data_IF_789211898486
#
_entry.id   IF_789211898486
#
_cell.length_a   1.000
_cell.length_b   1.000
_cell.length_c   1.000
_cell.angle_alpha   90.00
_cell.angle_beta   90.00
_cell.angle_gamma   90.00
#
_symmetry.space_group_name_H-M   'P 1'
#
loop_
_entity.id
_entity.type
_entity.pdbx_description
1 polymer ?
#
# COMPACT_ATOMS: atom_id res chain seq x y z
N UNK A 1 33.85 -7.35 -18.64
CA UNK A 1 33.83 -7.26 -20.00
C UNK A 1 32.73 -6.30 -20.65
N UNK A 2 32.36 -5.70 -21.11
CA UNK A 2 32.38 -4.19 -21.86
C UNK A 2 30.43 -4.28 -21.77
N UNK A 3 30.09 -5.57 -22.11
CA UNK A 3 28.83 -5.44 -22.23
C UNK A 3 28.06 -5.50 -20.84
N UNK A 4 28.70 -5.56 -20.01
CA UNK A 4 28.13 -5.21 -18.36
C UNK A 4 28.60 -4.36 -18.19
N UNK A 5 29.20 -3.23 -18.74
CA UNK A 5 29.57 -2.12 -18.14
C UNK A 5 28.67 -1.16 -18.34
N UNK A 6 28.22 -1.34 -20.09
CA UNK A 6 27.47 -0.48 -20.83
C UNK A 6 26.00 -0.89 -20.41
N UNK A 7 25.69 -2.16 -19.94
CA UNK A 7 24.25 -2.49 -19.57
C UNK A 7 23.74 -1.77 -17.91
N UNK A 8 25.05 -1.59 -16.94
CA UNK A 8 25.04 -1.36 -15.51
C UNK A 8 24.86 -0.23 -16.03
N UNK A 9 25.60 0.70 -16.81
CA UNK A 9 25.26 2.50 -16.87
C UNK A 9 23.94 2.77 -17.54
N UNK A 10 23.02 2.01 -18.32
CA UNK A 10 22.22 2.21 -18.76
C UNK A 10 20.56 1.85 -18.26
N UNK A 11 21.17 0.53 -16.99
CA UNK A 11 19.80 -0.13 -16.39
C UNK A 11 18.84 0.82 -15.76
N UNK A 12 17.68 0.83 -16.30
CA UNK A 12 16.73 1.24 -15.36
C UNK A 12 16.84 1.06 -13.77
N UNK A 13 16.55 1.54 -12.61
CA UNK A 13 16.19 1.33 -11.20
C UNK A 13 14.70 0.89 -11.04
N UNK A 14 14.86 -0.50 -10.51
CA UNK A 14 13.56 -1.25 -10.10
C UNK A 14 12.45 -0.37 -9.59
N UNK A 15 13.05 0.35 -8.92
CA UNK A 15 12.16 1.37 -7.56
C UNK A 15 10.38 1.67 -7.63
N UNK A 16 10.25 2.39 -9.15
CA UNK A 16 8.90 2.52 -9.53
C UNK A 16 8.46 1.70 -10.50
N UNK A 17 6.87 1.46 -10.15
CA UNK A 17 6.34 0.68 -11.27
C UNK A 17 6.51 1.45 -12.86
N UNK A 18 5.97 0.84 -13.43
CA UNK A 18 5.97 0.73 -15.05
C UNK A 18 4.98 -0.38 -16.08
N UNK A 19 5.18 0.51 -16.70
CA UNK A 19 4.18 -0.23 -17.63
C UNK A 19 3.90 -1.96 -17.98
N UNK A 20 5.16 -1.82 -17.63
CA UNK A 20 5.43 -3.83 -17.63
C UNK A 20 5.09 -4.21 -16.40
N UNK A 21 4.47 -3.40 -15.04
CA UNK A 21 4.88 -3.70 -13.39
C UNK A 21 5.63 -3.12 -12.89
N UNK A 22 6.46 -4.41 -12.54
CA UNK A 22 7.63 -3.66 -11.26
C UNK A 22 7.33 -4.07 -9.82
N UNK A 23 7.48 -2.83 -9.40
CA UNK A 23 7.65 -2.47 -7.98
C UNK A 23 5.69 -1.75 -8.20
N UNK A 24 5.00 -2.35 -8.09
CA UNK A 24 3.28 -2.24 -8.07
C UNK A 24 2.88 -1.50 -6.67
N UNK A 25 3.48 -2.38 -5.76
CA UNK A 25 3.10 -2.85 -4.27
C UNK A 25 1.36 -2.90 -4.11
N UNK A 26 0.67 -3.53 -4.43
CA UNK A 26 -0.46 -4.07 -4.86
C UNK A 26 -0.59 -5.26 -3.85
N UNK A 27 -0.98 -4.86 -2.35
CA UNK A 27 -1.09 -5.60 -1.52
C UNK A 27 -1.97 -6.68 -1.82
N UNK A 28 -2.99 -6.55 -2.64
CA UNK A 28 -4.26 -7.81 -2.90
C UNK A 28 -3.86 -8.39 -4.47
N UNK A 29 -2.66 -8.20 -5.08
CA UNK A 29 -1.67 -9.14 -5.83
C UNK A 29 -1.07 -10.47 -5.07
N UNK A 30 -1.98 -10.97 -4.01
CA UNK A 30 -1.10 -11.91 -3.27
C UNK A 30 -0.98 -13.72 -3.85
N UNK A 31 -0.68 -13.97 -2.76
CA UNK A 31 -0.44 -15.61 -3.17
C UNK A 31 -1.83 -16.13 -3.41
N UNK A 32 -2.02 -17.00 -4.70
CA UNK A 32 -3.53 -17.31 -5.07
C UNK A 32 -3.82 -16.67 -6.26
N UNK A 33 -3.36 -15.27 -6.58
CA UNK A 33 -3.84 -14.41 -7.46
C UNK A 33 -3.58 -14.56 -8.78
N UNK A 34 -4.13 -14.49 -9.55
CA UNK A 34 -3.69 -14.52 -10.96
C UNK A 34 -3.57 -13.73 -11.90
N UNK A 35 -2.38 -13.21 -12.79
CA UNK A 35 -1.94 -12.03 -13.09
C UNK A 35 -1.57 -12.20 -14.52
N UNK A 36 -1.92 -11.50 -15.23
CA UNK A 36 -1.41 -11.38 -16.71
C UNK A 36 -0.41 -10.21 -17.39
N UNK A 37 0.56 -10.12 -17.54
CA UNK A 37 1.90 -9.79 -18.03
C UNK A 37 1.75 -9.57 -19.45
N UNK A 38 2.04 -7.80 -20.11
CA UNK A 38 2.65 -7.64 -21.44
C UNK A 38 3.60 -8.63 -21.74
N UNK A 39 3.92 -8.70 -22.69
CA UNK A 39 5.40 -9.29 -22.98
C UNK A 39 6.17 -8.34 -24.21
N UNK A 40 7.57 -7.66 -23.72
CA UNK A 40 7.96 -6.97 -25.03
C UNK A 40 9.10 -7.50 -25.19
N UNK A 41 10.23 -8.89 -25.15
CA UNK A 41 10.84 -9.51 -25.50
C UNK A 41 10.65 -10.69 -25.67
N UNK A 42 11.53 -11.17 -26.49
CA UNK A 42 11.40 -12.78 -26.31
C UNK A 42 11.93 -13.53 -25.26
N UNK A 43 11.02 -14.42 -25.13
CA UNK A 43 11.24 -15.70 -23.79
C UNK A 43 10.23 -14.86 -22.57
N UNK A 44 9.51 -13.32 -22.84
CA UNK A 44 8.83 -13.08 -21.28
C UNK A 44 10.15 -12.36 -20.12
N UNK A 45 10.66 -13.06 -19.85
CA UNK A 45 12.14 -12.70 -18.79
C UNK A 45 11.26 -12.35 -17.78
N UNK A 46 10.57 -13.26 -16.81
CA UNK A 46 9.80 -12.98 -15.74
C UNK A 46 10.99 -13.37 -14.72
N UNK A 47 10.64 -11.63 -14.12
CA UNK A 47 11.47 -11.97 -12.59
C UNK A 47 10.66 -11.46 -11.43
N UNK A 48 10.88 -12.02 -9.98
CA UNK A 48 10.25 -11.89 -8.97
C UNK A 48 10.96 -11.38 -7.67
N UNK A 49 11.00 -10.45 -6.94
CA UNK A 49 11.60 -10.44 -5.73
C UNK A 49 10.39 -9.95 -5.01
N UNK A 50 10.87 -9.09 -3.42
CA UNK A 50 10.44 -7.86 -2.58
C UNK A 50 8.87 -8.37 -2.33
N UNK A 51 9.21 -9.75 -1.45
CA UNK A 51 8.38 -10.05 -0.91
C UNK A 51 7.59 -9.54 0.08
N UNK A 52 6.47 -9.33 0.70
CA UNK A 52 5.61 -9.18 1.60
C UNK A 52 4.90 -9.82 2.90
N UNK A 53 5.54 -9.94 4.02
CA UNK A 53 4.64 -10.41 4.37
C UNK A 53 2.70 -9.87 4.89
N UNK A 54 3.01 -8.54 4.58
CA UNK A 54 1.73 -8.08 4.98
C UNK A 54 2.10 -6.38 4.62
N UNK A 55 1.15 -5.84 3.48
CA UNK A 55 1.55 -4.37 3.37
C UNK A 55 -0.29 -3.62 3.88
N UNK A 56 -0.35 -2.03 4.12
CA UNK A 56 -1.26 -1.73 3.69
C UNK A 56 -1.22 -0.50 2.55
N UNK A 57 -2.38 0.05 2.06
CA UNK A 57 -2.57 0.05 0.64
C UNK A 57 -1.70 1.75 0.56
N UNK A 58 -1.23 1.96 -0.67
CA UNK A 58 -0.15 2.87 -0.61
C UNK A 58 0.94 2.70 -0.05
N UNK A 59 1.94 1.84 0.46
CA UNK A 59 2.80 1.37 1.76
C UNK A 59 3.48 2.83 2.05
N UNK A 60 2.59 3.53 2.87
CA UNK A 60 2.93 5.40 3.70
C UNK A 60 4.43 5.45 3.93
N UNK A 61 4.48 3.93 4.75
CA UNK A 61 6.00 4.12 5.17
C UNK A 61 7.27 3.89 4.46
N UNK A 62 7.15 3.73 2.73
CA UNK A 62 8.40 3.27 2.17
C UNK A 62 9.21 2.83 2.36
N UNK A 63 9.78 2.63 3.08
CA UNK A 63 10.60 1.39 4.23
C UNK A 63 9.37 0.16 4.49
N UNK A 64 8.38 0.41 4.19
CA UNK A 64 7.24 -0.53 4.07
C UNK A 64 6.91 -2.15 3.46
N UNK A 65 6.00 -2.41 3.54
CA UNK A 65 5.48 -3.78 3.94
C UNK A 65 5.98 -4.09 5.57
N UNK A 66 5.54 -5.62 5.67
CA UNK A 66 7.02 -6.46 6.11
C UNK A 66 7.72 -7.22 5.33
N UNK A 67 8.51 -6.74 5.04
CA UNK A 67 9.63 -7.17 4.03
C UNK A 67 10.04 -8.59 4.87
N UNK A 68 10.38 -9.34 3.47
CA UNK A 68 11.02 -10.83 4.30
C UNK A 68 11.91 -11.56 3.21
N UNK A 69 12.81 -12.48 3.07
CA UNK A 69 12.88 -13.08 2.56
C UNK A 69 12.22 -14.16 2.03
N UNK A 70 12.13 -15.19 1.41
CA UNK A 70 11.25 -15.74 0.81
C UNK A 70 10.69 -16.82 -0.44
N UNK A 71 9.68 -17.39 -0.54
CA UNK A 71 9.82 -18.20 -1.91
C UNK A 71 8.56 -18.07 -2.75
N UNK A 72 8.71 -17.75 -3.73
CA UNK A 72 7.01 -17.81 -4.53
C UNK A 72 7.16 -19.38 -5.85
N UNK A 73 5.73 -19.81 -4.99
CA UNK A 73 6.00 -20.93 -6.33
C UNK A 73 4.44 -20.54 -7.40
N UNK A 74 5.15 -20.50 -8.15
CA UNK A 74 4.38 -20.47 -9.42
C UNK A 74 3.78 -21.06 -10.77
N UNK A 75 3.02 -20.91 -11.70
CA UNK A 75 2.53 -21.42 -12.55
C UNK A 75 2.61 -20.51 -13.60
N UNK A 76 3.38 -20.63 -14.79
CA UNK A 76 3.47 -19.94 -15.99
C UNK A 76 2.94 -20.46 -17.26
N UNK A 77 1.27 -19.95 -18.37
CA UNK A 77 1.30 -19.99 -19.44
C UNK A 77 1.35 -18.91 -20.33
N UNK A 78 0.88 -19.02 -21.50
CA UNK A 78 1.02 -17.92 -22.56
C UNK A 78 -0.52 -17.48 -23.42
N UNK A 79 -0.93 -16.69 -23.76
CA UNK A 79 -2.00 -15.59 -24.66
C UNK A 79 -1.16 -15.65 -25.70
N UNK A 80 -1.12 -16.05 -27.02
CA UNK A 80 -0.78 -15.24 -27.84
C UNK A 80 -1.00 -14.38 -28.67
N UNK A 81 -0.80 -13.09 -28.60
CA UNK A 81 -1.36 -11.96 -29.10
C UNK A 81 -2.04 -11.32 -28.25
N UNK A 82 -2.32 -11.30 -26.67
CA UNK A 82 -3.21 -11.55 -25.86
C UNK A 82 -2.76 -9.38 -25.97
N UNK A 83 -2.21 -8.92 -25.67
CA UNK A 83 -1.84 -7.80 -25.62
C UNK A 83 -3.00 -6.52 -26.58
N UNK A 84 -2.95 -6.98 -27.77
CA UNK A 84 -3.87 -6.41 -29.08
C UNK A 84 -5.16 -7.37 -28.58
N UNK A 85 -4.85 -8.03 -28.33
CA UNK A 85 -6.71 -8.72 -28.28
C UNK A 85 -7.71 -8.49 -27.07
N UNK A 86 -6.67 -7.93 -25.97
CA UNK A 86 -7.51 -7.26 -24.80
C UNK A 86 -7.57 -6.19 -24.44
N UNK A 87 -6.41 -5.44 -25.40
CA UNK A 87 -5.87 -3.52 -24.90
C UNK A 87 -5.28 -3.34 -23.67
N UNK A 88 -4.14 -4.64 -23.87
CA UNK A 88 -3.22 -4.34 -22.28
C UNK A 88 -2.33 -3.37 -22.75
N UNK A 89 -2.04 -2.59 -21.49
CA UNK A 89 -1.08 -1.66 -21.61
C UNK A 89 -0.38 -1.76 -20.26
N UNK A 90 -0.80 -1.73 -19.54
CA UNK A 90 -0.53 -2.17 -17.90
C UNK A 90 -1.30 -3.85 -17.20
N UNK A 91 -0.17 -4.22 -16.81
CA UNK A 91 -0.80 -5.52 -15.97
C UNK A 91 -2.45 -5.90 -15.57
N UNK A 92 -3.24 -6.72 -15.40
CA UNK A 92 -4.23 -7.02 -15.07
C UNK A 92 -4.54 -7.98 -14.23
N UNK A 93 -4.69 -9.00 -13.33
CA UNK A 93 -4.94 -9.20 -12.31
C UNK A 93 -6.85 -10.15 -11.79
N UNK A 94 -6.88 -10.95 -11.32
CA UNK A 94 -7.88 -10.97 -10.42
C UNK A 94 -7.10 -11.72 -8.92
N UNK A 95 -7.84 -11.34 -7.83
CA UNK A 95 -7.07 -11.34 -6.96
C UNK A 95 -7.46 -12.81 -6.89
N UNK A 96 -6.74 -13.33 -5.17
CA UNK A 96 -6.59 -14.41 -4.69
C UNK A 96 -7.95 -15.03 -4.24
N UNK A 97 -8.52 -16.02 -4.26
CA UNK A 97 -9.92 -16.31 -3.42
C UNK A 97 -9.41 -16.85 -2.00
N UNK A 98 -8.20 -16.55 -1.20
CA UNK A 98 -7.77 -16.54 0.53
C UNK A 98 -6.91 -15.33 0.59
N UNK A 99 -7.81 -14.62 1.16
CA UNK A 99 -7.15 -13.68 1.96
C UNK A 99 -7.76 -13.30 3.07
N UNK A 100 -7.26 -12.81 4.16
CA UNK A 100 -7.78 -12.03 5.69
C UNK A 100 -9.06 -11.86 4.89
N UNK A 101 -10.04 -11.95 6.29
CA UNK A 101 -11.27 -11.66 6.02
C UNK A 101 -11.83 -10.91 7.11
N UNK A 102 -11.11 -9.71 7.56
CA UNK A 102 -11.72 -8.65 8.32
C UNK A 102 -12.74 -7.70 7.14
N UNK A 103 -13.71 -7.39 7.74
CA UNK A 103 -14.73 -6.74 7.59
C UNK A 103 -15.36 -5.65 8.53
N UNK A 104 -14.89 -5.18 9.88
CA UNK A 104 -15.31 -4.05 10.45
C UNK A 104 -14.27 -3.35 11.01
N UNK A 105 -14.66 -2.40 9.73
CA UNK A 105 -14.06 -1.50 9.28
C UNK A 105 -14.00 0.26 9.89
N UNK A 106 -13.14 0.86 11.31
CA UNK A 106 -12.93 2.10 11.24
C UNK A 106 -12.12 2.91 10.14
N UNK A 107 -13.49 3.84 9.48
CA UNK A 107 -13.10 4.41 8.37
C UNK A 107 -12.73 5.82 8.58
N UNK A 108 -12.06 6.44 8.31
CA UNK A 108 -11.08 8.28 8.47
C UNK A 108 -11.00 8.39 6.75
N UNK A 109 -11.80 10.05 6.92
CA UNK A 109 -11.72 10.56 5.68
C UNK A 109 -10.90 11.62 5.58
N UNK A 110 -10.66 12.15 4.17
CA UNK A 110 -9.59 13.27 4.36
C UNK A 110 -9.71 14.23 2.54
N UNK A 111 -9.39 15.04 2.64
CA UNK A 111 -10.26 16.10 1.26
C UNK A 111 -8.69 16.88 0.67
N UNK A 112 -9.07 17.21 -0.21
CA UNK A 112 -7.36 18.13 -0.97
C UNK A 112 -7.40 19.32 -0.06
N UNK A 113 -7.37 19.18 1.50
CA UNK A 113 -6.57 20.57 2.18
C UNK A 113 -5.83 19.74 2.64
N UNK A 114 -4.33 20.77 2.89
CA UNK A 114 -2.78 20.53 3.80
C UNK A 114 -3.70 20.74 5.44
N UNK A 115 -1.98 20.33 5.60
CA UNK A 115 -2.23 20.38 7.40
C UNK A 115 -1.62 21.83 7.54
N UNK A 116 -1.76 22.61 6.31
CA UNK A 116 -1.25 24.02 6.85
C UNK A 116 -2.57 24.70 6.47
N UNK A 117 -3.97 24.65 6.13
CA UNK A 117 -5.18 24.92 5.49
C UNK A 117 -5.47 25.08 3.87
N UNK A 118 -3.72 24.71 3.34
CA UNK A 118 -4.42 25.30 2.10
C UNK A 118 -5.15 24.76 1.56
N UNK A 119 -6.10 25.15 0.24
CA UNK A 119 -6.32 24.60 -0.48
C UNK A 119 -5.74 23.68 -1.47
N UNK A 120 -5.44 22.86 -2.19
CA UNK A 120 -5.52 21.98 -3.46
C UNK A 120 -6.67 21.68 -4.37
N UNK A 121 -6.19 21.03 -6.00
CA UNK A 121 -7.14 20.95 -6.95
C UNK A 121 -7.55 19.78 -6.67
N UNK A 122 -8.46 18.94 -6.64
CA UNK A 122 -8.22 17.52 -6.66
C UNK A 122 -7.71 16.61 -6.75
N UNK A 123 -6.66 17.01 -5.77
CA UNK A 123 -5.36 16.43 -5.45
C UNK A 123 -5.82 15.12 -3.83
N UNK A 124 -5.72 14.22 -4.50
CA UNK A 124 -5.94 12.58 -4.04
C UNK A 124 -4.46 12.39 -2.80
N UNK A 125 -3.83 12.73 -3.56
CA UNK A 125 -2.16 12.58 -2.75
C UNK A 125 -2.38 13.08 -1.15
N UNK A 126 -3.10 14.41 -1.15
CA UNK A 126 -2.98 15.25 0.13
C UNK A 126 -4.42 14.73 0.93
N UNK A 127 -5.37 14.35 -0.05
CA UNK A 127 -6.61 14.15 0.55
C UNK A 127 -6.26 12.11 1.49
N UNK A 128 -5.94 11.65 1.26
CA UNK A 128 -5.18 10.38 0.98
C UNK A 128 -4.05 10.47 2.30
N UNK A 129 -3.12 11.64 2.63
CA UNK A 129 -2.46 11.90 3.72
C UNK A 129 -3.37 12.25 4.87
N UNK A 130 -4.35 13.29 4.59
CA UNK A 130 -4.99 13.65 5.16
C UNK A 130 -5.94 12.66 6.38
N UNK A 131 -6.71 11.40 5.69
CA UNK A 131 -7.52 10.23 5.94
C UNK A 131 -6.06 9.75 6.89
N UNK A 132 -4.99 9.46 6.83
CA UNK A 132 -3.96 8.92 7.00
C UNK A 132 -3.79 9.54 8.90
N UNK A 133 -3.57 10.51 8.10
CA UNK A 133 -3.22 11.56 9.64
C UNK A 133 -4.28 11.11 10.78
N UNK A 134 -5.59 11.36 10.35
CA UNK A 134 -6.59 11.82 10.83
C UNK A 134 -7.16 10.19 11.60
N UNK A 135 -6.08 8.95 11.02
CA UNK A 135 -6.18 7.64 11.65
C UNK A 135 -5.15 7.46 12.74
N UNK A 136 -3.60 8.27 12.45
CA UNK A 136 -3.00 8.46 13.49
C UNK A 136 -3.17 9.07 14.75
N UNK A 137 -3.57 10.44 14.15
CA UNK A 137 -4.52 11.01 15.30
C UNK A 137 -5.21 9.92 16.75
N UNK A 138 -6.28 9.28 16.37
CA UNK A 138 -6.96 8.40 16.95
C UNK A 138 -6.35 7.61 17.23
N UNK A 139 -5.41 6.32 16.59
CA UNK A 139 -4.56 5.48 17.47
C UNK A 139 -4.29 6.36 18.21
N UNK A 140 -3.29 7.60 18.37
CA UNK A 140 -2.91 8.19 19.84
C UNK A 140 -3.15 8.02 21.15
N UNK A 141 -4.95 7.95 20.93
CA UNK A 141 -5.72 8.10 22.19
C UNK A 141 -6.03 7.09 22.81
N UNK A 142 -5.46 5.83 22.75
CA UNK A 142 -5.51 4.69 22.87
C UNK A 142 -3.90 4.34 23.41
N UNK A 143 -3.19 5.23 23.24
CA UNK A 143 -1.86 5.12 23.93
C UNK A 143 -0.75 4.48 22.91
N UNK A 144 -1.19 4.34 21.51
CA UNK A 144 -0.20 4.20 20.71
C UNK A 144 0.88 5.44 20.38
N UNK A 145 2.34 5.32 20.16
CA UNK A 145 3.03 6.62 19.35
C UNK A 145 3.14 7.02 17.87
N UNK A 146 2.78 8.04 17.87
CA UNK A 146 3.03 8.66 16.40
C UNK A 146 3.69 7.37 15.24
N UNK A 147 4.74 6.93 15.71
CA UNK A 147 5.71 6.01 15.04
C UNK A 147 5.20 5.00 15.00
N UNK A 148 4.30 4.15 16.00
CA UNK A 148 4.10 3.21 16.17
C UNK A 148 2.67 3.09 15.22
N UNK A 149 1.04 3.75 15.15
CA UNK A 149 0.35 3.66 14.45
C UNK A 149 0.62 4.28 12.99
N UNK A 150 1.70 5.05 12.53
CA UNK A 150 2.17 5.15 11.51
C UNK A 150 2.85 3.96 10.80
N UNK A 151 3.30 3.26 11.56
CA UNK A 151 4.17 1.43 11.14
C UNK A 151 3.26 0.52 10.59
N UNK A 152 2.04 0.79 11.90
CA UNK A 152 0.75 -0.17 11.17
C UNK A 152 0.33 0.27 10.74
N UNK A 153 -0.08 0.89 10.02
CA UNK A 153 -0.84 1.55 8.92
C UNK A 153 0.05 1.16 7.41
N UNK A 154 1.61 1.25 7.45
CA UNK A 154 2.25 0.86 6.27
C UNK A 154 2.01 -1.04 6.60
N UNK A 155 1.87 -1.63 7.29
CA UNK A 155 2.15 -2.55 7.48
C UNK A 155 0.66 -3.84 7.39
N UNK A 156 0.13 -3.53 8.31
CA UNK A 156 -1.12 -3.58 8.52
C UNK A 156 -2.58 -3.74 7.16
N UNK A 157 -3.26 -4.49 6.36
CA UNK A 157 -4.19 -4.75 5.59
C UNK A 157 -4.87 -3.39 5.34
N UNK A 158 -5.15 -2.67 5.94
CA UNK A 158 -5.58 -1.33 5.63
C UNK A 158 -6.10 -0.78 4.46
N UNK A 159 -7.32 -0.56 3.80
CA UNK A 159 -7.88 -0.36 3.05
C UNK A 159 -7.31 1.34 2.62
N UNK A 160 -6.87 1.62 1.39
CA UNK A 160 -7.12 3.01 1.06
C UNK A 160 -8.03 3.49 -0.68
N UNK A 161 -9.02 4.00 -0.02
CA UNK A 161 -10.20 4.25 -1.31
C UNK A 161 -9.80 5.78 -2.39
N UNK A 162 -9.56 5.95 -3.32
CA UNK A 162 -9.68 7.14 -4.00
C UNK A 162 -11.38 6.96 -3.64
N UNK A 163 -12.13 7.37 -2.67
CA UNK A 163 -13.46 7.67 -3.01
C UNK A 163 -14.16 8.52 -3.68
N UNK A 164 -13.87 9.61 -3.97
CA UNK A 164 -14.51 10.83 -4.78
C UNK A 164 -13.55 12.23 -5.43
N UNK A 165 -13.50 11.75 -6.76
CA UNK A 165 -12.38 12.34 -7.40
C UNK A 165 -12.66 13.59 -8.23
N UNK A 166 -14.48 14.25 -7.86
CA UNK A 166 -14.69 14.78 -9.39
C UNK A 166 -15.37 16.39 -8.36
N UNK A 167 -15.69 16.30 -7.20
CA UNK A 167 -16.57 17.69 -6.03
C UNK A 167 -15.23 18.38 -6.26
N UNK A 168 -15.34 19.73 -7.08
CA UNK A 168 -14.18 20.78 -7.31
C UNK A 168 -14.87 21.54 -5.83
N UNK A 169 -13.86 22.14 -5.34
CA UNK A 169 -12.25 21.59 -5.30
C UNK A 169 -11.64 20.12 -5.13
N UNK A 170 -12.52 19.64 -4.13
CA UNK A 170 -11.90 18.50 -3.08
C UNK A 170 -11.80 17.04 -3.98
N UNK A 171 -11.47 16.39 -3.87
CA UNK A 171 -10.95 14.81 -3.88
C UNK A 171 -11.41 14.51 -2.38
N UNK A 172 -11.99 13.05 -2.38
CA UNK A 172 -12.48 13.02 -0.83
C UNK A 172 -11.52 11.08 -0.91
N UNK A 173 -10.60 10.61 -0.43
CA UNK A 173 -9.92 9.89 0.04
C UNK A 173 -10.54 9.55 1.38
N UNK A 174 -10.10 8.11 1.88
CA UNK A 174 -10.70 7.03 2.63
C UNK A 174 -9.26 6.17 3.51
N UNK A 175 -9.04 5.27 4.48
CA UNK A 175 -8.33 4.77 5.13
C UNK A 175 -9.28 4.09 5.69
N UNK A 176 -9.45 2.70 6.09
CA UNK A 176 -10.30 1.80 6.30
C UNK A 176 -9.28 0.77 7.15
N UNK A 177 -9.44 0.90 8.60
CA UNK A 177 -8.80 0.02 9.56
C UNK A 177 -9.33 -0.58 10.26
N UNK A 178 -9.45 -2.08 9.86
CA UNK A 178 -9.78 -3.12 10.03
C UNK A 178 -9.69 -3.14 11.99
N UNK A 179 -10.95 -3.32 12.79
CA UNK A 179 -10.97 -3.14 14.13
C UNK A 179 -10.64 -5.01 14.30
N UNK A 180 -10.28 -5.57 13.88
CA UNK A 180 -10.52 -6.82 14.32
C UNK A 180 -8.74 -7.17 14.80
N UNK A 181 -7.86 -6.32 14.17
CA UNK A 181 -6.27 -6.56 14.33
C UNK A 181 -6.49 -6.21 15.65
N UNK A 182 -6.66 -5.47 16.37
CA UNK A 182 -6.96 -4.89 17.51
C UNK A 182 -7.18 -6.37 18.83
N UNK A 183 -6.62 -6.32 19.96
CA UNK A 183 -7.03 -7.30 21.18
C UNK A 183 -7.95 -6.67 21.91
N UNK A 184 -8.50 -5.48 21.71
CA UNK A 184 -8.85 -4.36 22.09
C UNK A 184 -10.44 -3.18 21.48
N UNK A 185 -11.36 -2.99 21.71
CA UNK A 185 -12.42 -2.39 21.27
C UNK A 185 -11.93 -1.02 21.40
N UNK A 186 -11.33 -0.48 19.82
CA UNK A 186 -11.07 0.83 19.29
C UNK A 186 -12.17 1.57 18.72
N UNK A 187 -13.56 1.28 18.78
CA UNK A 187 -14.64 1.99 18.16
C UNK A 187 -14.96 3.01 19.36
N UNK A 188 -15.38 3.67 18.55
CA UNK A 188 -16.32 4.86 19.46
C UNK A 188 -17.46 4.80 20.48
N UNK A 189 -17.18 5.51 21.44
CA UNK A 189 -18.01 5.25 22.38
C UNK A 189 -19.04 6.48 23.33
N UNK A 190 -19.42 6.59 24.15
CA UNK A 190 -19.79 7.95 25.05
C UNK A 190 -18.69 8.00 25.81
N UNK A 191 -18.12 6.86 26.97
CA UNK A 191 -16.89 7.40 27.43
C UNK A 191 -15.60 7.63 26.82
N UNK A 192 -15.56 7.67 25.53
CA UNK A 192 -14.20 8.28 25.07
C UNK A 192 -13.30 6.88 25.32
N UNK A 193 -12.38 7.43 24.72
CA UNK A 193 -11.01 6.00 24.29
C UNK A 193 -10.74 6.08 25.48
N UNK A 194 -10.20 4.40 25.58
CA UNK A 194 -9.16 4.32 27.07
C UNK A 194 -7.64 3.66 26.71
N UNK A 195 -7.04 4.77 27.64
CA UNK A 195 -5.43 4.69 27.54
C UNK A 195 -5.25 2.89 27.67
N UNK A 196 -4.88 2.32 26.50
CA UNK A 196 -4.36 1.10 27.15
C UNK A 196 -2.97 0.03 26.69
N UNK A 197 -2.26 0.92 26.30
CA UNK A 197 -0.78 1.09 26.03
C UNK A 197 -0.05 2.16 27.17
N UNK A 198 0.96 1.49 27.94
CA UNK A 198 1.56 2.16 28.99
C UNK A 198 2.91 2.89 28.60
N UNK A 199 3.16 2.78 26.75
CA UNK A 199 4.22 3.24 26.81
C UNK A 199 5.92 3.05 26.99
N UNK A 200 6.18 2.27 27.47
CA UNK A 200 6.95 1.19 28.07
C UNK A 200 7.81 0.89 26.74
N UNK A 201 7.36 0.79 25.35
CA UNK A 201 7.84 0.22 24.39
C UNK A 201 7.47 1.21 22.71
N UNK A 202 8.59 1.68 22.36
CA UNK A 202 8.24 1.95 21.00
C UNK A 202 9.55 1.88 19.64
N UNK A 203 8.88 2.27 18.70
CA UNK A 203 10.13 2.20 17.12
C UNK A 203 11.24 2.76 17.32
N UNK A 204 12.43 2.02 17.22
CA UNK A 204 13.62 2.63 17.35
C UNK A 204 14.03 3.86 16.34
N UNK A 205 14.35 4.81 17.19
CA UNK A 205 14.43 5.66 16.25
C UNK A 205 16.07 6.27 16.17
N UNK A 206 16.63 6.70 14.93
CA UNK A 206 18.03 6.95 14.50
C UNK A 206 18.12 8.88 14.23
N UNK A 207 19.02 9.12 15.00
CA UNK A 207 18.92 10.53 14.58
C UNK A 207 19.94 10.51 13.20
N UNK A 208 19.75 11.66 12.50
CA UNK A 208 20.40 11.80 11.43
C UNK A 208 22.01 11.93 11.76
N UNK A 209 22.77 11.16 10.76
CA UNK A 209 24.40 11.55 10.31
C UNK A 209 24.78 12.93 10.07
#
# INVERSE_FOLDING_TARGET
GDARAKAAAEGARTVPPREHGGNCDIKDLSRGSKVYFPVYVEGGGLSVGDLHFSQGDGEITFCGAIEMAGWVHMKVSLIKGGMAKYGIKNPIFKPSPITPNYKDYLIFEGVSVDEKGKQHYLDVTIAYRQACLNAIEYLKKFGYSGAQAYSLLGTAPVQGHISGVVDVPNACATLWLPTEIFDFDINPSAAGPVKVLDGSVDMPISQDK
#
